data_IF_820843474682
#
_entry.id   IF_820843474682
#
_cell.length_a   1.000
_cell.length_b   1.000
_cell.length_c   1.000
_cell.angle_alpha   90.00
_cell.angle_beta   90.00
_cell.angle_gamma   90.00
#
_symmetry.space_group_name_H-M   'P 1'
#
loop_
_entity.id
_entity.type
_entity.pdbx_description
1 polymer ?
#
# COMPACT_ATOMS: atom_id res chain seq x y z
N UNK A 1 2.14 6.11 10.85
CA UNK A 1 2.01 7.71 10.28
C UNK A 1 0.56 8.24 10.22
N UNK A 2 0.12 7.49 10.36
CA UNK A 2 -1.53 8.61 11.08
C UNK A 2 -0.88 10.14 11.91
N UNK A 3 -0.75 9.58 13.17
CA UNK A 3 0.19 10.14 13.85
C UNK A 3 1.06 11.22 13.59
N UNK A 4 1.89 11.43 12.54
CA UNK A 4 2.25 12.60 12.00
C UNK A 4 1.21 13.30 11.02
N UNK A 5 0.18 12.66 10.04
CA UNK A 5 -0.66 13.48 9.72
C UNK A 5 -1.87 14.38 10.95
N UNK A 6 -2.07 13.59 12.10
CA UNK A 6 -3.11 14.11 12.89
C UNK A 6 -2.11 15.38 13.73
N UNK A 7 -0.67 15.47 13.97
CA UNK A 7 0.37 16.56 14.22
C UNK A 7 0.20 17.43 13.33
N UNK A 8 0.06 17.64 12.14
CA UNK A 8 0.31 18.25 11.31
C UNK A 8 -1.35 19.01 10.90
N UNK A 9 -2.21 18.20 10.78
CA UNK A 9 -3.67 19.11 10.99
C UNK A 9 -3.68 20.06 12.53
N UNK A 10 -3.22 19.02 13.76
CA UNK A 10 -3.42 20.27 15.23
C UNK A 10 -2.62 21.15 15.00
N UNK A 11 -1.31 21.69 13.99
CA UNK A 11 -0.50 22.77 14.13
C UNK A 11 -0.91 23.45 13.33
N UNK A 12 -1.54 23.40 11.95
CA UNK A 12 -2.57 23.93 11.23
C UNK A 12 -3.92 23.42 10.72
N UNK A 13 -5.33 23.40 11.15
CA UNK A 13 -6.52 23.21 10.50
C UNK A 13 -6.94 23.49 9.30
N UNK A 14 -6.61 24.80 8.62
CA UNK A 14 -6.96 25.23 7.97
C UNK A 14 -6.30 25.21 6.61
N UNK A 15 -4.47 25.49 7.00
CA UNK A 15 -4.03 24.70 5.73
C UNK A 15 -2.85 23.74 6.70
N UNK A 16 -2.95 22.37 6.62
CA UNK A 16 -1.70 21.83 7.71
C UNK A 16 -0.38 21.66 6.38
N UNK A 17 0.71 21.70 7.34
CA UNK A 17 1.70 21.76 6.31
C UNK A 17 2.01 20.10 5.85
N UNK A 18 2.70 20.14 4.73
CA UNK A 18 3.60 18.54 4.52
C UNK A 18 4.20 17.84 5.33
N UNK A 19 3.59 16.71 5.19
CA UNK A 19 4.67 15.70 5.97
C UNK A 19 5.48 14.93 4.84
N UNK A 20 6.73 14.56 4.58
CA UNK A 20 7.58 13.40 3.78
C UNK A 20 8.01 12.43 4.93
N UNK A 21 8.10 10.90 4.16
CA UNK A 21 9.34 10.25 4.60
C UNK A 21 10.62 10.47 3.64
N UNK A 22 11.14 9.92 5.27
CA UNK A 22 12.57 10.05 4.83
C UNK A 22 13.26 8.65 5.60
N UNK A 23 14.07 7.70 4.56
CA UNK A 23 14.80 6.38 4.45
C UNK A 23 16.35 7.58 5.28
N UNK A 24 16.79 6.64 6.03
CA UNK A 24 17.85 6.42 6.71
C UNK A 24 19.00 5.96 5.51
N UNK A 25 20.40 7.17 5.41
CA UNK A 25 20.84 6.92 4.86
C UNK A 25 20.54 7.60 3.21
N UNK A 26 19.20 7.73 2.94
CA UNK A 26 19.12 8.07 1.74
C UNK A 26 18.14 9.64 1.89
N UNK A 27 19.15 10.46 3.03
CA UNK A 27 18.20 11.39 3.70
C UNK A 27 18.35 12.78 2.46
N UNK A 28 17.44 13.24 1.56
CA UNK A 28 17.73 14.46 0.81
C UNK A 28 18.08 15.85 1.34
N UNK A 29 18.88 16.77 0.59
CA UNK A 29 19.81 17.82 0.89
C UNK A 29 18.75 18.51 1.59
N UNK A 30 17.50 18.87 1.38
CA UNK A 30 16.31 19.47 1.88
C UNK A 30 16.09 19.06 3.12
N UNK A 31 16.70 17.99 3.69
CA UNK A 31 16.88 17.59 5.35
C UNK A 31 18.21 17.49 5.75
N UNK A 32 19.03 17.04 4.96
CA UNK A 32 20.30 17.16 5.70
C UNK A 32 20.46 18.92 5.56
N UNK A 33 20.49 19.51 5.12
CA UNK A 33 21.14 21.11 5.15
C UNK A 33 20.41 21.80 5.99
N UNK A 34 19.66 20.87 7.16
CA UNK A 34 18.61 21.96 8.53
C UNK A 34 19.46 21.42 9.72
N UNK A 35 20.31 20.48 9.63
CA UNK A 35 21.43 20.61 10.50
C UNK A 35 22.94 21.43 10.06
N UNK A 36 23.17 21.70 11.57
CA UNK A 36 24.66 22.30 11.54
C UNK A 36 25.64 21.69 11.18
N UNK A 37 25.61 20.23 11.28
CA UNK A 37 26.45 19.37 11.10
C UNK A 37 25.71 17.92 10.75
N UNK A 38 26.28 17.12 9.95
CA UNK A 38 25.35 16.28 9.10
C UNK A 38 26.44 15.22 8.57
N UNK A 39 26.47 13.90 9.00
CA UNK A 39 27.32 12.88 9.05
C UNK A 39 26.31 11.53 7.65
N UNK A 40 26.88 11.57 6.47
CA UNK A 40 26.91 10.74 5.45
C UNK A 40 27.09 8.65 6.27
N UNK A 41 25.69 7.88 6.49
CA UNK A 41 26.12 6.81 6.32
C UNK A 41 25.87 6.00 5.47
N UNK A 42 27.18 6.10 4.94
CA UNK A 42 27.13 4.71 3.56
C UNK A 42 26.41 3.26 3.68
N UNK A 43 26.72 2.70 4.93
CA UNK A 43 26.59 1.33 5.60
C UNK A 43 25.43 1.47 5.59
N UNK A 44 24.36 2.13 5.97
CA UNK A 44 22.98 2.21 5.87
C UNK A 44 22.36 2.66 4.81
N UNK A 45 23.01 3.71 3.78
CA UNK A 45 22.32 3.75 2.50
C UNK A 45 22.74 2.49 1.87
N UNK A 46 23.61 1.77 1.78
CA UNK A 46 23.73 0.35 1.33
C UNK A 46 22.47 -0.67 1.51
N UNK A 47 22.19 -0.74 3.09
CA UNK A 47 20.97 -1.94 3.41
C UNK A 47 19.42 -1.02 2.46
N UNK A 48 19.70 0.26 2.97
CA UNK A 48 18.07 1.17 2.05
C UNK A 48 18.03 0.64 0.66
N UNK A 49 19.27 0.87 -0.01
CA UNK A 49 19.19 0.79 -1.44
C UNK A 49 18.82 -0.71 -1.76
N UNK A 50 19.15 -1.60 -1.02
CA UNK A 50 18.69 -2.90 -1.65
C UNK A 50 17.11 -3.11 -1.57
N UNK A 51 16.76 -2.46 -0.30
CA UNK A 51 14.76 -2.09 -0.86
C UNK A 51 14.62 -1.48 -2.05
N UNK A 52 13.45 -2.95 -2.23
CA UNK A 52 13.23 -2.46 -3.84
C UNK A 52 12.48 -1.00 -4.10
N UNK A 53 11.75 -0.67 -3.19
CA UNK A 53 10.84 0.63 -3.18
C UNK A 53 11.19 1.42 -2.30
N UNK A 54 12.49 1.37 -2.52
CA UNK A 54 13.36 3.20 -1.98
C UNK A 54 13.46 3.55 -3.03
N UNK A 55 13.00 4.62 -3.50
CA UNK A 55 13.29 5.49 -4.75
C UNK A 55 13.42 6.46 -4.30
N UNK A 56 14.58 7.56 -4.54
CA UNK A 56 15.63 8.62 -4.25
C UNK A 56 14.36 10.06 -4.61
N UNK A 57 13.02 9.81 -4.50
CA UNK A 57 12.16 10.49 -4.33
C UNK A 57 11.94 11.09 -3.24
N UNK A 58 10.83 12.33 -3.25
CA UNK A 58 10.03 12.77 -1.93
C UNK A 58 8.84 12.81 -2.28
N UNK A 59 8.37 11.39 -1.18
CA UNK A 59 7.68 11.05 -1.04
C UNK A 59 6.81 11.46 0.05
N UNK A 60 5.62 11.60 -0.27
CA UNK A 60 4.64 11.92 0.89
C UNK A 60 3.80 11.19 1.86
N UNK A 61 3.91 11.65 3.29
CA UNK A 61 3.36 10.49 4.26
C UNK A 61 1.93 9.92 4.04
N UNK A 62 1.47 10.96 3.13
CA UNK A 62 0.15 10.58 2.96
C UNK A 62 -0.50 9.36 1.79
N UNK A 63 0.67 9.32 0.84
CA UNK A 63 0.82 9.03 -0.25
C UNK A 63 1.08 6.87 0.36
N UNK A 64 2.07 7.34 0.90
CA UNK A 64 2.57 6.07 1.79
C UNK A 64 1.69 5.59 2.42
N UNK A 65 0.80 5.91 3.46
CA UNK A 65 -0.20 5.52 4.41
C UNK A 65 -1.40 5.13 3.24
N UNK A 66 -1.59 6.15 2.53
CA UNK A 66 -2.25 5.36 1.33
C UNK A 66 -2.61 4.00 0.86
N UNK A 67 -1.35 3.89 0.47
CA UNK A 67 -0.91 2.29 0.30
C UNK A 67 -0.27 1.37 1.00
N UNK A 68 -0.54 1.60 2.63
CA UNK A 68 -0.39 0.82 3.35
C UNK A 68 -1.90 0.18 4.04
N UNK A 69 -2.54 1.33 3.33
CA UNK A 69 -4.37 1.12 3.89
C UNK A 69 -5.22 0.53 3.31
N UNK A 70 -4.55 0.51 1.70
CA UNK A 70 -5.34 -0.05 0.33
C UNK A 70 -6.02 -1.43 1.15
N UNK A 71 -7.60 -1.03 1.29
CA UNK A 71 -8.17 -2.55 1.06
C UNK A 71 -8.60 -3.06 0.09
N UNK A 72 -8.70 -2.09 -1.14
CA UNK A 72 -9.41 -2.31 -2.54
C UNK A 72 -8.37 -2.21 -3.43
N UNK A 73 -8.60 -3.38 -4.42
CA UNK A 73 -7.48 -3.52 -5.28
C UNK A 73 -8.42 -4.05 -6.70
N UNK A 74 -8.01 -3.19 -8.12
CA UNK A 74 -9.03 -3.56 -8.90
C UNK A 74 -8.54 -4.69 -9.13
N UNK A 75 -9.55 -5.38 -10.28
CA UNK A 75 -9.83 -6.64 -10.76
C UNK A 75 -8.27 -7.30 -11.37
N UNK A 76 -8.15 -6.38 -12.00
CA UNK A 76 -6.85 -6.27 -13.23
C UNK A 76 -5.38 -7.03 -12.31
N UNK A 77 -5.67 -6.19 -11.20
CA UNK A 77 -4.37 -5.98 -10.19
C UNK A 77 -4.38 -7.50 -9.86
N UNK A 78 -5.35 -8.00 -9.31
CA UNK A 78 -5.88 -9.17 -8.32
C UNK A 78 -5.31 -10.40 -9.45
N UNK A 79 -5.49 -10.22 -11.11
CA UNK A 79 -5.38 -11.32 -11.78
C UNK A 79 -4.12 -11.15 -12.77
N UNK A 80 -3.44 -9.87 -12.13
CA UNK A 80 -1.74 -10.30 -12.70
C UNK A 80 -1.11 -10.66 -11.66
N UNK A 81 0.06 -11.07 -12.09
CA UNK A 81 1.39 -11.40 -11.04
C UNK A 81 2.61 -10.78 -11.23
N UNK A 82 3.34 -10.43 -10.56
CA UNK A 82 3.43 -11.11 -8.99
C UNK A 82 1.89 -10.07 -8.52
N UNK A 83 1.95 -10.45 -7.44
CA UNK A 83 0.66 -9.94 -6.57
C UNK A 83 1.17 -8.67 -5.44
N UNK A 84 0.17 -8.01 -5.65
CA UNK A 84 0.30 -6.50 -4.69
C UNK A 84 0.65 -6.99 -3.11
N UNK A 85 1.96 -6.55 -2.40
CA UNK A 85 2.31 -6.85 -1.20
C UNK A 85 1.17 -6.52 -0.32
N UNK A 86 1.13 -7.91 0.32
CA UNK A 86 0.04 -7.27 1.80
C UNK A 86 -1.09 -8.34 1.50
N UNK A 87 -1.52 -8.44 0.08
CA UNK A 87 -2.73 -9.10 -0.53
C UNK A 87 -2.68 -10.69 -0.12
N UNK A 88 -3.37 -11.29 0.81
CA UNK A 88 -3.71 -12.77 0.26
C UNK A 88 -4.25 -13.06 -0.70
N UNK A 89 -3.33 -14.29 -1.45
CA UNK A 89 -3.40 -15.22 -2.02
C UNK A 89 -4.24 -15.46 -2.26
N UNK A 90 -4.55 -16.17 -0.99
CA UNK A 90 -6.05 -17.17 -0.85
C UNK A 90 -7.43 -16.53 -1.02
N UNK A 91 -7.32 -15.43 -0.50
CA UNK A 91 -8.64 -14.78 -0.43
C UNK A 91 -8.54 -13.44 -0.86
N UNK A 92 -8.35 -13.61 -2.32
CA UNK A 92 -8.40 -12.28 -3.38
C UNK A 92 -9.96 -11.65 -3.92
N UNK A 93 -10.66 -12.42 -3.14
CA UNK A 93 -12.35 -11.92 -3.51
C UNK A 93 -12.48 -10.77 -2.05
N UNK A 94 -12.02 -10.64 -1.31
CA UNK A 94 -11.82 -9.50 0.56
C UNK A 94 -11.47 -8.77 -0.41
N UNK A 95 -10.31 -8.52 -1.24
CA UNK A 95 -9.80 -7.34 -1.82
C UNK A 95 -10.82 -6.60 -3.01
N UNK A 96 -11.82 -7.39 -3.29
CA UNK A 96 -12.13 -6.65 -4.45
C UNK A 96 -13.70 -5.67 -3.80
N UNK A 97 -13.57 -4.54 -4.73
CA UNK A 97 -15.01 -3.89 -4.89
C UNK A 97 -15.96 -4.80 -5.28
N UNK A 98 -17.50 -4.64 -4.53
CA UNK A 98 -18.93 -5.34 -4.90
C UNK A 98 -18.77 -5.18 -6.35
N UNK A 99 -18.74 -3.99 -6.65
CA UNK A 99 -19.13 -4.07 -8.42
C UNK A 99 -17.58 -4.79 -8.92
N UNK A 100 -16.60 -4.97 -8.70
CA UNK A 100 -15.37 -5.97 -9.28
C UNK A 100 -15.60 -7.41 -8.90
N UNK A 101 -16.26 -7.55 -7.87
CA UNK A 101 -16.54 -8.89 -7.38
C UNK A 101 -17.56 -9.33 -7.88
N UNK A 102 -18.68 -8.94 -8.31
CA UNK A 102 -20.47 -9.24 -9.28
C UNK A 102 -19.23 -9.04 -10.74
N UNK A 103 -18.26 -8.80 -11.10
CA UNK A 103 -18.15 -8.71 -12.46
C UNK A 103 -16.59 -9.89 -12.68
N UNK A 104 -15.90 -10.27 -11.58
CA UNK A 104 -15.23 -11.14 -11.55
C UNK A 104 -15.76 -12.87 -10.79
N UNK A 105 -16.82 -12.38 -9.93
CA UNK A 105 -17.49 -14.16 -10.10
C UNK A 105 -18.98 -14.09 -10.50
N UNK A 106 -19.36 -13.14 -11.58
CA UNK A 106 -20.51 -13.24 -11.75
C UNK A 106 -21.98 -13.48 -10.89
N UNK A 107 -21.59 -13.12 -9.77
CA UNK A 107 -22.53 -13.19 -8.67
C UNK A 107 -22.46 -12.41 -7.30
N UNK A 108 -23.38 -11.85 -6.78
CA UNK A 108 -23.12 -11.15 -5.74
C UNK A 108 -22.55 -12.05 -4.59
N UNK A 109 -21.84 -10.46 -3.84
CA UNK A 109 -21.27 -11.42 -2.66
C UNK A 109 -22.10 -12.21 -1.49
N UNK A 110 -23.38 -11.82 -1.59
CA UNK A 110 -24.13 -12.73 -0.43
C UNK A 110 -24.42 -13.79 -0.91
N UNK A 111 -24.59 -13.93 -2.22
CA UNK A 111 -24.70 -15.43 -3.09
C UNK A 111 -23.53 -16.26 -3.13
N UNK A 112 -22.34 -15.69 -3.14
CA UNK A 112 -20.82 -16.71 -2.65
C UNK A 112 -20.91 -16.62 -1.55
N UNK A 113 -21.44 -16.17 -1.05
CA UNK A 113 -21.01 -16.28 1.05
C UNK A 113 -21.92 -17.22 1.46
N UNK A 114 -23.07 -17.63 0.62
CA UNK A 114 -24.27 -18.80 1.02
C UNK A 114 -23.59 -19.72 0.29
N UNK A 115 -22.73 -19.94 -0.64
CA UNK A 115 -21.95 -21.62 -1.30
C UNK A 115 -21.21 -22.56 0.04
N UNK A 116 -21.38 -23.23 -0.36
CA UNK A 116 -20.36 -24.15 0.43
C UNK A 116 -18.79 -23.67 -0.12
N UNK A 117 -17.92 -24.09 0.91
CA UNK A 117 -16.77 -23.39 0.98
C UNK A 117 -15.77 -24.38 -0.09
N UNK A 118 -16.35 -25.41 -0.65
CA UNK A 118 -15.55 -26.45 -1.70
C UNK A 118 -16.46 -25.74 -3.16
N UNK A 119 -17.23 -25.15 -3.01
CA UNK A 119 -17.91 -24.50 -4.29
C UNK A 119 -16.87 -23.23 -4.38
N UNK A 120 -17.30 -21.78 -3.20
CA UNK A 120 -16.27 -20.70 -3.22
C UNK A 120 -15.09 -21.16 -3.64
N UNK A 121 -14.42 -22.20 -3.49
CA UNK A 121 -13.04 -22.42 -4.17
C UNK A 121 -13.13 -22.68 -5.39
N UNK A 122 -13.93 -23.64 -5.82
CA UNK A 122 -14.13 -23.73 -7.56
C UNK A 122 -14.46 -22.43 -8.48
N UNK A 123 -15.12 -21.68 -7.89
CA UNK A 123 -15.59 -20.55 -8.59
C UNK A 123 -14.22 -19.93 -8.72
N UNK A 124 -13.65 -19.39 -7.45
CA UNK A 124 -12.40 -18.40 -7.30
C UNK A 124 -11.34 -18.99 -8.30
N UNK A 125 -10.84 -20.70 -8.42
CA UNK A 125 -10.25 -21.10 -9.40
C UNK A 125 -10.90 -20.71 -10.75
N UNK A 126 -12.05 -20.96 -11.19
CA UNK A 126 -12.54 -20.69 -12.52
C UNK A 126 -12.65 -19.79 -12.83
N UNK A 127 -12.17 -18.48 -12.12
CA UNK A 127 -12.24 -16.63 -12.60
C UNK A 127 -10.18 -16.97 -12.42
N UNK A 128 -9.36 -17.43 -11.82
CA UNK A 128 -7.89 -17.33 -11.79
C UNK A 128 -7.84 -16.48 -10.62
N UNK A 129 -8.56 -16.31 -9.35
CA UNK A 129 -8.44 -15.27 -8.16
C UNK A 129 -8.07 -16.83 -7.50
N UNK A 130 -7.20 -17.65 -7.42
CA UNK A 130 -6.76 -18.63 -6.25
C UNK A 130 -5.61 -18.88 -6.61
#
# INVERSE_FOLDING_TARGET
METVLQYCKGKNSKKPPKSYLIHAGLEPLTFTNMFPSWEHREDIAQITEQDADVSNQIILVEDVLAKLCKEIYPLAELLARPLPEGVDPLNLELYLSDKDFEIALEMTREEYSMLPSWKQVNVKKAKGLF
#
